data_IF_660305395923
#
_entry.id   IF_660305395923
#
_cell.length_a   1.000
_cell.length_b   1.000
_cell.length_c   1.000
_cell.angle_alpha   90.00
_cell.angle_beta   90.00
_cell.angle_gamma   90.00
#
_symmetry.space_group_name_H-M   'P 1'
#
loop_
_entity.id
_entity.type
_entity.pdbx_description
1 polymer ?
#
# COMPACT_ATOMS: atom_id res chain seq x y z
N UNK A 1 0.92 -0.22 7.73
CA UNK A 1 1.17 0.20 6.21
C UNK A 1 -0.13 0.65 5.44
N UNK A 2 -0.48 2.17 4.99
CA UNK A 2 -1.22 2.39 4.27
C UNK A 2 -1.74 2.01 2.87
N UNK A 3 -1.56 0.39 2.68
CA UNK A 3 -2.14 -0.01 1.76
C UNK A 3 -3.61 -0.73 1.71
N UNK A 4 -3.72 -1.23 0.87
CA UNK A 4 -5.51 -1.79 0.72
C UNK A 4 -5.08 -3.50 0.18
N UNK A 5 -5.87 -4.68 0.60
CA UNK A 5 -5.84 -5.94 -0.13
C UNK A 5 -7.32 -6.32 -0.79
N UNK A 6 -7.64 -6.50 -1.78
CA UNK A 6 -8.82 -6.57 -2.13
C UNK A 6 -8.83 -8.16 -3.13
N UNK A 7 -10.16 -8.81 -2.84
CA UNK A 7 -10.00 -10.62 -3.27
C UNK A 7 -9.99 -10.83 -5.00
N UNK A 8 -9.42 -11.54 -5.59
CA UNK A 8 -10.11 -11.77 -7.07
C UNK A 8 -10.81 -12.64 -6.85
N UNK A 9 -11.40 -13.02 -8.34
CA UNK A 9 -11.94 -14.24 -8.74
C UNK A 9 -11.46 -15.52 -8.86
N UNK A 10 -9.87 -15.59 -9.00
CA UNK A 10 -9.05 -16.78 -8.79
C UNK A 10 -8.31 -16.95 -7.41
N UNK A 11 -9.19 -16.55 -6.41
CA UNK A 11 -8.65 -16.48 -5.13
C UNK A 11 -7.65 -15.94 -4.84
N UNK A 12 -6.76 -14.88 -5.66
CA UNK A 12 -5.65 -14.01 -5.26
C UNK A 12 -5.99 -13.08 -4.47
N UNK A 13 -5.18 -12.35 -4.21
CA UNK A 13 -5.40 -10.67 -3.08
C UNK A 13 -4.54 -9.86 -4.62
N UNK A 14 -5.16 -8.82 -4.72
CA UNK A 14 -4.20 -7.56 -5.16
C UNK A 14 -4.00 -6.59 -4.10
N UNK A 15 -3.02 -6.67 -3.71
CA UNK A 15 -2.61 -5.14 -2.87
C UNK A 15 -2.22 -3.70 -3.54
N UNK A 16 -2.36 -3.02 -3.03
CA UNK A 16 -1.75 -0.96 -3.76
C UNK A 16 -1.82 -0.63 -2.79
N UNK A 17 -1.56 0.67 -2.88
CA UNK A 17 -1.25 1.61 -2.01
C UNK A 17 -2.51 2.57 -2.05
N UNK A 18 -3.07 3.00 -0.46
CA UNK A 18 -4.38 4.16 -0.53
C UNK A 18 -3.82 5.39 -1.57
N UNK A 19 -5.25 5.74 -1.81
CA UNK A 19 -4.84 7.21 -1.81
C UNK A 19 -3.75 8.33 -1.42
N UNK A 20 -3.96 8.06 0.09
CA UNK A 20 -3.02 8.78 1.38
C UNK A 20 -1.98 8.32 1.07
N UNK A 21 -1.65 7.16 0.84
CA UNK A 21 -0.54 7.05 0.77
C UNK A 21 0.60 7.48 -0.49
N UNK A 22 -0.17 7.30 -1.46
CA UNK A 22 -0.25 7.87 -2.65
C UNK A 22 0.39 9.58 -2.33
N UNK A 23 -0.34 10.51 -2.10
CA UNK A 23 -0.54 11.85 -2.00
C UNK A 23 0.95 12.39 -0.92
N UNK A 24 1.21 10.89 0.06
CA UNK A 24 2.71 11.43 1.32
C UNK A 24 3.32 10.95 0.49
N UNK A 25 3.68 10.06 -0.52
CA UNK A 25 5.16 10.06 -1.56
C UNK A 25 5.09 10.69 -2.66
N UNK A 26 4.12 11.11 -3.53
CA UNK A 26 4.21 12.27 -4.33
C UNK A 26 3.85 11.66 -6.41
N UNK A 27 4.10 12.10 -6.82
CA UNK A 27 4.21 11.24 -8.29
C UNK A 27 5.57 9.89 -7.83
N UNK A 28 4.73 8.92 -8.91
CA UNK A 28 5.51 7.88 -8.63
C UNK A 28 6.55 7.64 -10.36
N UNK A 29 7.51 7.34 -9.52
CA UNK A 29 8.95 7.35 -10.50
C UNK A 29 9.49 5.80 -10.79
N UNK A 30 9.61 4.86 -9.61
CA UNK A 30 10.25 3.94 -9.63
C UNK A 30 9.36 2.77 -8.77
N UNK A 31 9.48 1.65 -9.38
CA UNK A 31 9.00 0.79 -8.38
C UNK A 31 9.65 -0.85 -8.05
N UNK A 32 10.32 -1.57 -7.27
CA UNK A 32 10.76 -3.03 -7.67
C UNK A 32 10.43 -4.13 -6.54
N UNK A 33 10.00 -5.48 -7.03
CA UNK A 33 10.02 -6.39 -5.82
C UNK A 33 11.54 -6.83 -5.69
N UNK A 34 11.69 -7.50 -4.38
CA UNK A 34 12.76 -8.62 -4.28
C UNK A 34 12.37 -9.45 -3.69
N UNK A 35 11.53 -10.52 -4.49
CA UNK A 35 10.50 -11.66 -4.05
C UNK A 35 10.55 -12.01 -5.41
N UNK A 36 10.63 -13.58 -5.76
CA UNK A 36 10.51 -13.97 -7.00
C UNK A 36 8.92 -14.42 -6.93
N UNK A 37 8.11 -14.58 -8.09
CA UNK A 37 7.23 -15.58 -8.81
C UNK A 37 6.92 -16.87 -7.49
N UNK A 38 6.22 -16.81 -6.88
CA UNK A 38 5.86 -18.66 -6.38
C UNK A 38 6.70 -18.63 -4.81
N UNK A 39 7.36 -17.93 -4.51
CA UNK A 39 8.34 -17.62 -3.23
C UNK A 39 7.37 -17.56 -1.76
N UNK A 40 7.36 -17.97 -0.55
CA UNK A 40 6.62 -18.27 0.33
C UNK A 40 6.84 -16.47 1.02
N UNK A 41 6.00 -15.76 1.44
CA UNK A 41 6.06 -14.57 2.13
C UNK A 41 4.64 -14.28 3.41
N UNK A 42 5.70 -13.37 4.40
CA UNK A 42 4.28 -13.23 5.39
C UNK A 42 4.04 -11.86 6.17
N UNK A 43 3.09 -11.89 6.54
CA UNK A 43 2.62 -10.52 6.81
C UNK A 43 3.76 -9.39 7.59
N UNK A 44 4.27 -8.39 6.78
CA UNK A 44 5.77 -7.87 7.78
C UNK A 44 6.76 -7.95 6.76
N UNK A 45 6.90 -8.91 6.47
CA UNK A 45 8.01 -9.02 5.56
C UNK A 45 8.10 -7.92 4.31
N UNK A 46 9.67 -7.43 4.23
CA UNK A 46 9.68 -6.38 2.61
C UNK A 46 9.40 -7.17 1.86
N UNK A 47 8.66 -6.26 0.45
CA UNK A 47 8.32 -7.42 -0.73
C UNK A 47 8.94 -6.43 -1.89
N UNK A 48 9.69 -5.30 -1.49
CA UNK A 48 10.11 -4.67 -2.53
C UNK A 48 10.10 -3.31 -1.64
N UNK A 49 9.94 -2.20 -2.97
CA UNK A 49 10.08 -1.06 -2.44
C UNK A 49 9.11 0.01 -3.56
N UNK A 50 8.84 0.84 -3.09
CA UNK A 50 8.46 2.06 -3.63
C UNK A 50 8.99 3.54 -4.05
N UNK A 51 8.98 4.10 -4.82
CA UNK A 51 9.87 5.48 -5.17
C UNK A 51 8.81 6.44 -5.82
N UNK A 52 8.62 7.52 -4.88
CA UNK A 52 7.84 8.99 -5.22
C UNK A 52 8.70 10.23 -5.21
N UNK A 53 8.51 11.44 -5.82
CA UNK A 53 8.77 12.35 -6.31
C UNK A 53 9.63 12.96 -4.60
N UNK A 54 8.78 12.87 -3.66
CA UNK A 54 8.97 13.08 -2.00
C UNK A 54 9.66 12.62 -1.41
N UNK A 55 9.68 11.01 -0.85
CA UNK A 55 10.20 9.84 -0.92
C UNK A 55 9.92 8.63 -1.33
N UNK A 56 11.21 7.68 -0.78
CA UNK A 56 11.18 6.13 -1.26
C UNK A 56 10.61 5.39 0.20
N UNK A 57 10.02 4.28 -0.27
CA UNK A 57 9.55 3.67 1.28
C UNK A 57 9.69 2.02 0.85
N UNK A 58 10.06 1.29 1.58
CA UNK A 58 9.89 0.01 1.08
C UNK A 58 8.23 -0.30 1.53
N UNK A 59 8.36 -1.68 0.79
CA UNK A 59 6.60 -2.20 0.33
C UNK A 59 6.70 -3.52 1.50
N UNK A 60 5.83 -3.44 2.43
CA UNK A 60 5.32 -4.38 3.30
C UNK A 60 4.38 -5.37 2.72
N UNK A 61 4.81 -6.84 2.76
CA UNK A 61 3.82 -7.61 2.62
C UNK A 61 2.47 -7.42 3.81
N UNK A 62 1.31 -7.99 3.48
CA UNK A 62 -0.12 -7.67 4.43
C UNK A 62 -0.94 -9.03 3.88
N UNK A 63 -0.19 -9.88 3.82
CA UNK A 63 -0.74 -11.75 3.74
C UNK A 63 0.20 -12.37 4.08
N UNK A 64 -0.31 -13.57 4.75
CA UNK A 64 0.71 -14.56 4.95
C UNK A 64 0.50 -15.68 3.45
N UNK A 65 1.22 -16.67 2.79
CA UNK A 65 0.87 -17.17 1.89
C UNK A 65 2.16 -17.45 1.13
N UNK A 66 2.30 -17.07 -0.50
CA UNK A 66 2.63 -17.00 -1.27
C UNK A 66 2.67 -15.87 -2.72
N UNK A 67 3.80 -15.14 -2.67
CA UNK A 67 3.55 -14.02 -3.96
C UNK A 67 3.48 -14.35 -4.83
N UNK A 68 2.37 -13.93 -5.88
CA UNK A 68 2.15 -14.32 -7.30
C UNK A 68 3.20 -13.49 -8.09
N UNK A 69 3.07 -12.18 -8.22
CA UNK A 69 3.54 -11.20 -9.12
C UNK A 69 3.47 -9.56 -8.77
N UNK A 70 4.16 -9.01 -9.66
CA UNK A 70 4.37 -7.63 -9.40
C UNK A 70 3.05 -7.38 -10.91
N UNK A 71 3.02 -5.90 -10.54
CA UNK A 71 2.10 -5.33 -11.92
C UNK A 71 2.99 -5.01 -12.88
N UNK A 72 3.07 -5.87 -13.86
CA UNK A 72 3.83 -6.00 -14.69
C UNK A 72 3.75 -4.42 -15.63
N UNK A 73 2.30 -4.06 -15.47
CA UNK A 73 2.17 -2.87 -16.74
C UNK A 73 2.58 -1.45 -16.06
N UNK A 74 2.96 -1.45 -14.58
CA UNK A 74 3.56 0.06 -14.05
C UNK A 74 5.16 0.19 -14.27
N UNK A 75 5.56 -1.04 -15.54
CA UNK A 75 6.98 -0.99 -15.98
C UNK A 75 6.64 0.49 -16.95
N UNK A 76 5.83 0.48 -17.83
CA UNK A 76 5.20 1.37 -18.59
C UNK A 76 4.42 2.12 -18.09
N UNK A 77 3.83 2.56 -17.36
CA UNK A 77 2.95 3.37 -17.01
C UNK A 77 2.29 3.47 -14.89
N UNK A 78 3.89 3.67 -14.85
CA UNK A 78 3.66 4.09 -13.04
C UNK A 78 2.68 5.12 -12.87
N UNK A 79 2.28 5.79 -13.48
CA UNK A 79 1.51 7.19 -13.28
C UNK A 79 0.02 6.45 -13.27
N UNK A 80 -0.51 5.29 -13.31
CA UNK A 80 -1.71 4.51 -13.15
C UNK A 80 -1.43 4.54 -11.33
N UNK A 81 -0.27 4.01 -10.50
CA UNK A 81 -0.32 4.25 -9.47
C UNK A 81 -1.03 5.29 -8.70
N UNK A 82 -1.06 6.61 -8.96
CA UNK A 82 -1.03 7.80 -9.04
C UNK A 82 -2.88 8.10 -9.59
N UNK A 83 -3.02 7.96 -10.70
CA UNK A 83 -4.41 8.28 -11.18
C UNK A 83 -5.56 7.40 -10.62
N UNK A 84 -5.17 5.79 -10.40
CA UNK A 84 -6.19 4.64 -10.22
C UNK A 84 -5.63 3.69 -9.41
N UNK A 85 -5.28 4.20 -7.94
CA UNK A 85 -4.50 3.48 -7.03
C UNK A 85 -5.34 2.48 -6.93
N UNK A 86 -6.73 2.07 -6.97
CA UNK A 86 -7.80 0.78 -6.16
C UNK A 86 -7.95 0.23 -7.50
N UNK A 87 -7.93 0.24 -9.21
CA UNK A 87 -8.31 -0.24 -9.69
C UNK A 87 -6.61 -0.96 -10.40
N UNK A 88 -6.30 -0.02 -12.06
CA UNK A 88 -5.38 -0.59 -12.71
C UNK A 88 -3.81 -0.10 -11.88
N UNK A 89 -3.55 0.43 -10.87
CA UNK A 89 -2.62 0.76 -9.98
C UNK A 89 -2.33 -0.07 -9.04
N UNK A 90 -2.58 -1.60 -8.90
CA UNK A 90 -2.45 -2.42 -7.92
C UNK A 90 -0.81 -2.44 -8.27
N UNK A 91 0.14 -3.30 -6.94
CA UNK A 91 1.40 -3.39 -7.07
C UNK A 91 1.98 -4.86 -7.22
N UNK A 92 0.99 -5.21 -6.22
CA UNK A 92 1.39 -7.05 -6.45
C UNK A 92 0.27 -7.38 -6.36
N UNK A 93 0.36 -8.76 -6.24
CA UNK A 93 -0.33 -10.26 -6.13
C UNK A 93 -0.08 -11.06 -4.82
N UNK A 94 -0.71 -11.73 -4.35
CA UNK A 94 -0.86 -12.91 -3.15
C UNK A 94 -1.41 -13.57 -2.95
N UNK A 95 -1.35 -14.53 -2.92
CA UNK A 95 -2.31 -15.85 -2.76
C UNK A 95 -1.84 -16.47 -1.16
N UNK A 96 -3.18 -16.74 -0.41
CA UNK A 96 -2.99 -17.02 0.74
C UNK A 96 -4.03 -16.20 1.56
N UNK A 97 -4.02 -15.83 2.90
CA UNK A 97 -4.95 -15.02 3.61
C UNK A 97 -4.08 -13.63 4.18
N UNK A 98 -4.70 -12.47 4.23
CA UNK A 98 -4.86 -11.33 4.28
C UNK A 98 -4.57 -11.31 6.04
N UNK A 99 -3.33 -10.64 6.72
CA UNK A 99 -3.16 -10.15 7.91
C UNK A 99 -4.61 -9.95 8.67
N UNK A 100 -4.51 -10.11 9.56
CA UNK A 100 -5.87 -10.20 10.61
C UNK A 100 -5.93 -8.98 11.21
N UNK A 101 -5.26 -8.18 10.84
CA UNK A 101 -5.08 -6.49 11.28
C UNK A 101 -5.83 -5.64 10.19
N UNK A 102 -5.84 -6.25 9.22
CA UNK A 102 -6.52 -5.65 8.01
C UNK A 102 -7.75 -5.31 8.59
N UNK A 103 -8.23 -4.19 8.24
CA UNK A 103 -9.57 -3.29 8.20
C UNK A 103 -10.51 -3.21 7.14
N UNK A 104 -11.60 -2.70 7.46
CA UNK A 104 -12.17 -2.33 6.08
C UNK A 104 -12.23 -0.81 5.91
N UNK A 105 -12.37 -0.34 4.51
CA UNK A 105 -11.83 0.78 4.18
C UNK A 105 -12.72 2.03 4.74
N UNK A 106 -14.04 2.02 6.02
CA UNK A 106 -14.49 2.75 6.61
C UNK A 106 -13.73 2.78 7.71
N UNK A 107 -13.40 1.63 8.46
CA UNK A 107 -12.75 2.01 9.76
C UNK A 107 -11.15 2.48 9.67
N UNK A 108 -10.36 2.33 8.18
CA UNK A 108 -9.52 2.64 7.83
C UNK A 108 -9.39 4.47 8.08
N UNK A 109 -10.81 4.89 6.68
CA UNK A 109 -10.75 5.95 7.06
C UNK A 109 -11.27 6.64 8.11
N UNK A 110 -11.81 6.34 9.41
CA UNK A 110 -11.68 6.52 10.54
C UNK A 110 -10.60 6.74 11.60
N UNK A 111 -9.88 5.98 11.22
CA UNK A 111 -8.36 5.86 11.86
C UNK A 111 -7.41 7.52 10.95
N UNK A 112 -7.74 7.73 9.80
CA UNK A 112 -7.10 8.44 9.22
C UNK A 112 -7.89 9.99 10.09
N UNK A 113 -9.12 10.11 10.04
CA UNK A 113 -9.88 11.23 11.04
C UNK A 113 -9.52 11.77 12.03
N UNK A 114 -9.44 10.35 12.85
CA UNK A 114 -8.76 10.34 14.34
C UNK A 114 -7.23 10.67 14.41
N UNK A 115 -6.81 10.93 13.70
CA UNK A 115 -4.98 10.94 13.72
C UNK A 115 -4.97 12.18 13.16
N UNK A 116 -5.65 12.79 12.22
CA UNK A 116 -5.51 14.25 11.77
C UNK A 116 -5.89 15.25 13.10
N UNK A 117 -7.15 14.65 13.66
CA UNK A 117 -7.62 15.25 14.29
C UNK A 117 -6.51 15.83 15.40
N UNK A 118 -5.82 14.42 15.71
CA UNK A 118 -4.37 14.37 17.17
C UNK A 118 -3.79 15.23 16.70
N UNK A 119 -3.06 15.52 15.47
CA UNK A 119 -2.05 16.44 14.87
C UNK A 119 -2.41 17.97 15.07
N UNK A 120 -3.97 17.96 14.42
CA UNK A 120 -4.57 19.04 14.58
C UNK A 120 -4.18 19.73 16.38
N UNK A 121 -5.31 19.03 17.14
CA UNK A 121 -5.03 19.36 18.65
C UNK A 121 -3.46 19.58 19.22
N UNK A 122 -2.42 18.63 18.86
CA UNK A 122 -1.02 19.43 19.29
C UNK A 122 -0.64 20.55 18.50
N UNK A 123 -0.76 20.32 17.27
CA UNK A 123 -0.46 21.73 16.64
C UNK A 123 -0.97 23.15 17.24
N UNK A 124 -2.34 23.05 17.90
CA UNK A 124 -2.96 23.87 18.41
C UNK A 124 -2.42 24.53 19.61
N UNK A 125 -1.86 23.42 20.90
CA UNK A 125 -1.52 23.48 22.00
C UNK A 125 -0.07 23.74 22.18
N UNK A 126 0.68 23.56 20.61
CA UNK A 126 2.56 23.97 20.36
C UNK A 126 2.32 25.66 19.93
N UNK A 127 1.33 26.04 19.76
CA UNK A 127 1.18 27.10 19.24
C UNK A 127 0.28 28.18 20.34
N UNK A 128 0.18 28.03 21.24
CA UNK A 128 -0.42 28.72 22.44
C UNK A 128 0.55 28.83 23.58
N UNK A 129 1.89 27.98 23.20
CA UNK A 129 2.67 27.66 24.48
C UNK A 129 3.78 28.61 23.67
#
# INVERSE_FOLDING_TARGET
SHCWIARQADGSWRVGLTRFAVRMLGEMVDLGFEVEPGAPVRSGQIVGWVEGFKAISDLFCIADGNFVEGNAVLKERITLVNGDPHGAGWLYRVRGQPDAKCVDAQVYRQLLDKTIDKILEKQKDSRIK
#
